data_IF_045347982683
#
_entry.id   IF_045347982683
#
_cell.length_a   1.000
_cell.length_b   1.000
_cell.length_c   1.000
_cell.angle_alpha   90.00
_cell.angle_beta   90.00
_cell.angle_gamma   90.00
#
_symmetry.space_group_name_H-M   'P 1'
#
loop_
_entity.id
_entity.type
_entity.pdbx_description
1 polymer ?
#
# COMPACT_ATOMS: atom_id res chain seq x y z
N UNK A 1 -0.50 6.56 13.87
CA UNK A 1 -0.16 4.85 14.40
C UNK A 1 -1.87 4.81 15.04
N UNK A 2 -2.11 3.74 14.91
CA UNK A 2 -3.69 3.35 14.70
C UNK A 2 -3.45 1.95 15.95
N UNK A 3 -3.98 2.06 16.85
CA UNK A 3 -4.20 1.24 18.22
C UNK A 3 -5.74 0.87 19.09
N UNK A 4 -5.64 -0.96 19.13
CA UNK A 4 -6.79 -1.32 19.06
C UNK A 4 -6.74 -1.76 20.10
N UNK A 5 -8.16 -1.63 20.35
CA UNK A 5 -8.43 -2.00 22.26
C UNK A 5 -10.01 -2.92 22.21
N UNK A 6 -9.97 -4.11 23.22
CA UNK A 6 -11.17 -4.67 23.35
C UNK A 6 -12.21 -4.06 23.74
N UNK A 7 -13.67 -3.87 23.56
CA UNK A 7 -14.62 -2.89 23.50
C UNK A 7 -14.75 -2.34 25.15
N UNK A 8 -14.49 -3.10 25.91
CA UNK A 8 -14.51 -2.90 27.19
C UNK A 8 -13.88 -2.11 28.08
N UNK A 9 -12.50 -1.63 27.15
CA UNK A 9 -11.77 -1.09 27.30
C UNK A 9 -11.27 0.01 26.79
N UNK A 10 -12.32 0.40 25.26
CA UNK A 10 -11.75 1.63 24.62
C UNK A 10 -12.62 2.78 25.83
N UNK A 11 -13.42 2.32 26.33
CA UNK A 11 -13.26 4.14 26.90
C UNK A 11 -12.26 4.38 27.80
N UNK A 12 -12.13 3.48 28.30
CA UNK A 12 -10.53 3.90 29.25
C UNK A 12 -9.90 4.19 28.51
N UNK A 13 -9.27 3.97 27.17
CA UNK A 13 -8.25 4.08 26.53
C UNK A 13 -8.26 5.47 25.96
N UNK A 14 -9.55 5.85 25.69
CA UNK A 14 -9.87 7.59 24.84
C UNK A 14 -9.85 8.11 26.03
N UNK A 15 -10.49 7.75 27.23
CA UNK A 15 -10.53 8.99 28.28
C UNK A 15 -11.71 9.93 28.01
N UNK A 16 -11.98 10.51 28.99
CA UNK A 16 -13.06 11.84 29.35
C UNK A 16 -12.85 12.59 28.25
N UNK A 17 -13.68 12.75 26.85
CA UNK A 17 -13.88 13.73 25.61
C UNK A 17 -12.45 13.60 24.88
N UNK A 18 -11.79 12.75 25.10
CA UNK A 18 -10.56 11.82 24.24
C UNK A 18 -9.47 12.24 24.65
N UNK A 19 -9.35 13.05 26.18
CA UNK A 19 -8.43 13.74 26.76
C UNK A 19 -6.83 12.78 27.14
N UNK A 20 -7.20 11.39 27.42
CA UNK A 20 -6.00 10.31 26.99
C UNK A 20 -5.46 10.50 25.97
N UNK A 21 -5.75 10.05 25.03
CA UNK A 21 -5.44 9.99 23.35
C UNK A 21 -4.58 11.37 23.25
N UNK A 22 -5.33 12.23 23.29
CA UNK A 22 -5.21 13.29 22.93
C UNK A 22 -3.59 14.21 23.52
N UNK A 23 -3.41 13.65 25.16
CA UNK A 23 -2.05 13.80 26.24
C UNK A 23 -1.19 13.13 25.71
N UNK A 24 -1.42 11.89 25.11
CA UNK A 24 -0.80 10.82 24.65
C UNK A 24 -0.04 11.19 23.47
N UNK A 25 -1.09 11.72 22.61
CA UNK A 25 -0.27 12.65 21.12
C UNK A 25 0.19 13.71 21.46
N UNK A 26 0.14 14.50 22.24
CA UNK A 26 1.02 15.89 22.50
C UNK A 26 2.11 15.21 23.12
N UNK A 27 2.25 14.20 24.22
CA UNK A 27 3.70 13.51 25.03
C UNK A 27 4.31 13.12 24.08
N UNK A 28 4.02 11.95 23.45
CA UNK A 28 4.74 11.20 22.04
C UNK A 28 4.90 11.87 20.57
N UNK A 29 4.18 13.05 20.58
CA UNK A 29 4.61 14.10 19.13
C UNK A 29 3.92 13.14 18.17
N UNK A 30 3.53 11.66 18.85
CA UNK A 30 2.54 11.09 17.18
C UNK A 30 0.97 11.18 17.19
N UNK A 31 0.45 11.51 16.00
CA UNK A 31 -1.08 11.05 15.95
C UNK A 31 -1.83 9.50 16.31
N UNK A 32 -2.30 9.83 17.50
CA UNK A 32 -2.54 8.10 17.52
C UNK A 32 -4.82 8.23 17.53
N UNK A 33 -4.61 7.35 16.91
CA UNK A 33 -5.88 6.70 16.42
C UNK A 33 -6.66 5.49 17.34
N UNK A 34 -7.54 5.67 18.44
CA UNK A 34 -8.08 4.97 19.20
C UNK A 34 -9.20 4.31 18.50
N UNK A 35 -9.32 2.68 18.49
CA UNK A 35 -10.62 2.42 17.88
C UNK A 35 -10.29 0.75 18.15
N UNK A 36 -11.93 0.32 18.60
CA UNK A 36 -12.48 -1.10 19.06
C UNK A 36 -10.91 -2.07 18.16
N UNK A 37 -11.00 -3.58 18.44
CA UNK A 37 -10.00 -4.13 17.84
C UNK A 37 -11.25 -4.97 16.73
N UNK A 38 -12.15 -4.62 16.57
CA UNK A 38 -13.40 -5.14 15.64
C UNK A 38 -13.06 -4.45 14.31
N UNK A 39 -13.21 -2.74 14.89
CA UNK A 39 -13.13 -1.62 13.43
C UNK A 39 -11.66 -1.60 13.12
N UNK A 40 -10.78 -2.15 14.09
CA UNK A 40 -9.32 -2.10 13.42
C UNK A 40 -9.36 -3.12 12.19
N UNK A 41 -9.93 -4.37 12.69
CA UNK A 41 -9.64 -5.44 11.65
C UNK A 41 -10.64 -4.96 10.35
N UNK A 42 -11.61 -4.06 10.60
CA UNK A 42 -12.89 -3.33 9.30
C UNK A 42 -11.88 -3.17 8.57
N UNK A 43 -11.34 -1.94 9.67
CA UNK A 43 -10.00 -1.11 8.88
C UNK A 43 -9.25 -1.95 8.12
N UNK A 44 -8.11 -2.42 8.75
CA UNK A 44 -7.58 -3.40 7.68
C UNK A 44 -7.74 -4.02 6.55
N UNK A 45 -8.60 -4.82 6.81
CA UNK A 45 -9.80 -5.75 5.54
C UNK A 45 -10.13 -4.83 4.72
N UNK A 46 -10.73 -3.26 4.50
CA UNK A 46 -10.71 -2.83 3.66
C UNK A 46 -9.73 -1.99 2.92
N UNK A 47 -8.51 -2.12 3.78
CA UNK A 47 -7.58 -1.22 3.64
C UNK A 47 -6.28 -2.24 2.78
N UNK A 48 -6.19 -3.98 2.55
CA UNK A 48 -6.06 -4.92 1.90
C UNK A 48 -7.05 -4.85 0.55
N UNK A 49 -7.81 -5.14 0.78
CA UNK A 49 -8.81 -5.07 -0.26
C UNK A 49 -8.44 -4.28 -1.23
N UNK A 50 -8.05 -2.92 -0.93
CA UNK A 50 -8.33 -1.92 -1.87
C UNK A 50 -6.78 -1.58 -2.42
N UNK A 51 -5.91 -2.38 -1.60
CA UNK A 51 -4.29 -2.17 -2.34
C UNK A 51 -4.69 -3.86 -3.22
N UNK A 52 -5.22 -4.99 -2.82
CA UNK A 52 -5.37 -5.86 -3.91
C UNK A 52 -5.71 -5.62 -4.71
N UNK A 53 -6.95 -4.67 -5.13
CA UNK A 53 -8.05 -4.04 -6.48
C UNK A 53 -6.90 -2.99 -6.96
N UNK A 54 -5.83 -2.13 -6.44
CA UNK A 54 -4.61 -1.88 -6.93
C UNK A 54 -3.93 -2.01 -7.82
N UNK A 55 -3.12 -3.57 -6.80
CA UNK A 55 -2.35 -4.18 -7.38
C UNK A 55 -2.85 -5.23 -8.59
N UNK A 56 -3.90 -5.75 -9.04
CA UNK A 56 -4.62 -6.20 -9.67
C UNK A 56 -5.01 -5.09 -11.12
N UNK A 57 -5.19 -4.05 -11.18
CA UNK A 57 -5.43 -3.06 -11.73
C UNK A 57 -3.86 -2.60 -12.53
N UNK A 58 -2.93 -2.09 -11.40
CA UNK A 58 -2.15 -1.91 -12.05
C UNK A 58 -1.25 -2.73 -12.97
N UNK A 59 -1.25 -3.83 -12.39
CA UNK A 59 -0.48 -4.99 -13.21
C UNK A 59 -0.97 -5.63 -14.05
N UNK A 60 -2.59 -5.21 -14.74
CA UNK A 60 -3.46 -6.49 -15.56
C UNK A 60 -3.17 -7.59 -15.01
N UNK A 61 -3.31 -7.64 -13.82
CA UNK A 61 -3.43 -9.13 -13.05
C UNK A 61 -5.38 -9.45 -12.85
N UNK A 62 -5.15 -10.59 -12.46
CA UNK A 62 -6.37 -11.01 -12.12
C UNK A 62 -6.83 -10.45 -10.42
N UNK A 63 -7.60 -10.64 -9.79
CA UNK A 63 -8.15 -10.18 -8.37
C UNK A 63 -7.78 -11.12 -7.85
N UNK A 64 -8.03 -12.15 -7.77
CA UNK A 64 -7.45 -13.17 -6.94
C UNK A 64 -6.00 -13.18 -7.22
N UNK A 65 -4.70 -12.82 -8.36
CA UNK A 65 -3.51 -13.06 -7.61
C UNK A 65 -2.99 -11.64 -7.53
N UNK A 66 -3.85 -10.75 -7.26
CA UNK A 66 -3.71 -9.01 -6.36
C UNK A 66 -4.08 -9.94 -4.63
N UNK A 67 -4.67 -10.55 -4.24
CA UNK A 67 -5.43 -10.69 -3.11
C UNK A 67 -4.14 -11.72 -2.12
N UNK A 68 -3.52 -12.66 -3.15
CA UNK A 68 -3.11 -13.67 -2.79
C UNK A 68 -1.21 -12.16 -2.45
N UNK A 69 -1.11 -11.62 -3.58
CA UNK A 69 -0.21 -10.78 -3.16
C UNK A 69 0.06 -10.08 -1.85
N UNK A 70 -1.36 -9.59 -1.78
CA UNK A 70 -1.59 -8.80 0.05
C UNK A 70 -1.25 -9.50 1.11
N UNK A 71 -1.58 -10.65 0.78
CA UNK A 71 -1.51 -12.10 1.75
C UNK A 71 -0.27 -12.12 2.24
N UNK A 72 0.74 -12.28 1.24
CA UNK A 72 1.96 -12.71 1.52
C UNK A 72 2.81 -11.17 1.52
N UNK A 73 2.44 -10.10 1.60
CA UNK A 73 2.45 -8.88 2.62
C UNK A 73 2.87 -7.88 1.17
N UNK A 74 2.85 -8.15 0.13
CA UNK A 74 3.14 -6.90 -0.77
C UNK A 74 2.20 -5.96 -0.60
N UNK A 75 2.56 -4.65 -0.48
CA UNK A 75 1.29 -3.52 -0.42
C UNK A 75 1.52 -2.47 -1.83
N UNK A 76 3.10 -2.33 -2.13
CA UNK A 76 3.08 -1.52 -3.70
C UNK A 76 3.59 -2.19 -4.82
N UNK A 77 3.66 -1.70 -5.71
CA UNK A 77 4.35 -2.15 -6.75
C UNK A 77 5.80 -2.19 -7.12
N UNK A 78 6.67 -1.28 -6.40
CA UNK A 78 7.93 -1.22 -6.40
C UNK A 78 7.93 -2.73 -5.63
N UNK A 79 7.26 -2.66 -4.16
CA UNK A 79 7.75 -4.28 -3.39
C UNK A 79 8.05 -5.52 -4.48
N UNK A 80 6.69 -5.28 -5.33
CA UNK A 80 6.84 -6.65 -6.29
C UNK A 80 7.73 -6.28 -7.46
N UNK A 81 8.20 -5.38 -7.86
CA UNK A 81 9.11 -5.67 -8.81
C UNK A 81 10.62 -5.45 -8.38
N UNK A 82 10.94 -4.78 -7.15
CA UNK A 82 12.27 -4.70 -6.50
C UNK A 82 12.45 -5.66 -5.30
N UNK A 83 11.31 -6.53 -5.44
CA UNK A 83 11.69 -7.76 -4.15
C UNK A 83 12.34 -9.13 -4.82
N UNK A 84 12.12 -10.09 -3.64
CA UNK A 84 12.98 -11.20 -4.06
C UNK A 84 12.24 -11.75 -4.68
N UNK A 85 12.47 -12.76 -5.74
CA UNK A 85 11.96 -13.38 -6.86
C UNK A 85 11.88 -15.12 -6.19
N UNK A 86 12.36 -15.58 -5.00
CA UNK A 86 12.21 -16.42 -4.46
C UNK A 86 11.10 -16.24 -2.97
N UNK A 87 11.09 -15.38 -2.92
CA UNK A 87 9.72 -15.04 -1.79
C UNK A 87 8.37 -15.21 -2.57
N UNK A 88 8.29 -15.03 -3.99
CA UNK A 88 6.52 -15.94 -5.35
C UNK A 88 7.09 -16.73 -5.68
N UNK A 89 8.12 -17.10 -5.40
CA UNK A 89 8.51 -18.82 -5.76
C UNK A 89 7.39 -19.45 -4.72
N UNK A 90 7.83 -19.12 -3.40
CA UNK A 90 7.38 -19.73 -2.15
C UNK A 90 5.78 -19.52 -2.34
N UNK A 91 5.36 -19.13 -2.59
CA UNK A 91 3.91 -18.77 -3.01
C UNK A 91 3.42 -20.17 -3.50
N UNK A 92 2.35 -20.99 -2.76
CA UNK A 92 1.95 -22.37 -3.35
C UNK A 92 0.96 -22.29 -4.08
N UNK A 93 0.41 -21.08 -4.26
CA UNK A 93 -0.36 -20.68 -5.71
C UNK A 93 -0.01 -20.07 -6.99
N UNK A 94 1.81 -19.69 -6.61
CA UNK A 94 2.26 -19.50 -8.09
C UNK A 94 3.70 -20.35 -8.28
N UNK A 95 3.44 -20.57 -9.78
CA UNK A 95 4.33 -21.23 -10.66
C UNK A 95 5.67 -20.51 -11.00
N UNK A 96 6.78 -20.47 -11.24
CA UNK A 96 8.09 -20.18 -11.36
C UNK A 96 7.55 -19.22 -12.51
N UNK A 97 6.34 -19.48 -13.47
CA UNK A 97 6.07 -18.77 -14.90
C UNK A 97 5.29 -17.54 -14.38
N UNK A 98 4.20 -17.68 -13.12
CA UNK A 98 3.79 -16.71 -12.92
C UNK A 98 4.12 -15.76 -12.09
N UNK A 99 4.95 -16.26 -11.25
CA UNK A 99 6.03 -15.42 -10.43
C UNK A 99 6.97 -14.31 -11.40
N UNK A 100 7.44 -14.86 -12.29
CA UNK A 100 8.35 -13.93 -13.24
C UNK A 100 7.25 -12.89 -13.68
N UNK A 101 5.99 -13.52 -14.86
CA UNK A 101 4.81 -12.38 -15.33
C UNK A 101 4.95 -11.31 -14.06
N UNK A 102 4.43 -11.90 -13.08
CA UNK A 102 4.08 -10.90 -12.06
C UNK A 102 5.35 -9.75 -11.89
N UNK A 103 6.62 -10.13 -11.62
CA UNK A 103 7.49 -9.49 -11.53
C UNK A 103 7.83 -8.56 -12.52
N UNK A 104 7.77 -9.32 -14.12
CA UNK A 104 7.71 -8.50 -15.49
C UNK A 104 6.78 -7.32 -15.62
N UNK A 105 5.58 -7.61 -15.07
CA UNK A 105 4.64 -6.69 -15.31
C UNK A 105 4.89 -5.38 -14.31
N UNK A 106 5.06 -5.63 -13.22
CA UNK A 106 5.28 -4.81 -11.73
C UNK A 106 6.85 -3.69 -12.98
N UNK A 107 7.64 -4.21 -13.36
CA UNK A 107 8.89 -3.90 -13.88
C UNK A 107 8.58 -2.96 -14.81
N UNK A 108 7.56 -3.03 -16.23
CA UNK A 108 7.00 -2.46 -17.15
C UNK A 108 6.20 -1.40 -16.77
N UNK A 109 5.15 -1.86 -15.44
CA UNK A 109 4.65 -0.33 -15.00
C UNK A 109 5.32 0.47 -14.84
N UNK A 110 6.50 0.24 -13.83
CA UNK A 110 7.40 1.02 -13.28
C UNK A 110 8.45 2.32 -14.26
N UNK A 111 8.33 1.51 -15.12
CA UNK A 111 9.20 1.91 -16.52
C UNK A 111 8.51 2.84 -17.20
N UNK A 112 7.19 2.48 -17.37
CA UNK A 112 6.11 3.43 -17.85
C UNK A 112 5.72 4.11 -17.02
N UNK A 113 5.65 4.20 -16.18
CA UNK A 113 5.24 5.79 -15.26
C UNK A 113 6.49 6.70 -15.46
N UNK A 114 8.14 5.80 -15.36
CA UNK A 114 9.66 7.00 -15.47
C UNK A 114 9.41 7.47 -16.85
N UNK A 115 8.83 7.06 -17.68
CA UNK A 115 8.78 7.88 -19.06
C UNK A 115 7.39 8.62 -19.39
N UNK A 116 6.54 8.28 -18.78
CA UNK A 116 5.44 9.18 -18.06
C UNK A 116 5.52 10.57 -17.99
N UNK A 117 6.04 10.55 -16.48
CA UNK A 117 7.12 11.46 -16.06
C UNK A 117 7.46 12.33 -16.43
N UNK A 118 8.60 11.85 -17.31
CA UNK A 118 9.48 12.43 -18.19
C UNK A 118 8.48 13.58 -19.23
N UNK A 119 8.05 12.69 -19.61
CA UNK A 119 6.95 13.26 -20.83
C UNK A 119 6.37 14.91 -20.33
N UNK A 120 5.67 14.47 -19.16
CA UNK A 120 4.98 15.28 -18.31
C UNK A 120 6.37 16.90 -18.11
N UNK A 121 6.96 16.23 -17.77
CA UNK A 121 7.99 17.34 -17.21
C UNK A 121 8.65 18.17 -18.44
N UNK A 122 9.09 17.41 -19.91
CA UNK A 122 9.45 17.97 -20.84
C UNK A 122 8.25 18.70 -21.47
N UNK A 123 7.19 18.41 -21.33
CA UNK A 123 6.24 19.09 -21.62
C UNK A 123 5.56 20.39 -20.68
N UNK A 124 6.15 20.53 -19.43
CA UNK A 124 5.79 21.49 -18.67
C UNK A 124 6.82 22.97 -18.86
N UNK A 125 8.05 22.53 -19.35
CA UNK A 125 9.29 22.74 -19.22
C UNK A 125 8.94 24.45 -20.74
N UNK A 126 8.66 24.78 -20.79
CA UNK A 126 8.69 25.62 -22.17
C UNK A 126 9.44 26.65 -22.31
N UNK A 127 10.79 26.14 -22.19
CA UNK A 127 11.83 27.24 -22.79
C UNK A 127 12.61 25.32 -23.33
N UNK A 128 12.90 26.04 -24.47
CA UNK A 128 13.66 25.99 -25.22
C UNK A 128 13.47 25.64 -26.96
N UNK A 129 12.39 26.77 -27.20
CA UNK A 129 11.80 27.08 -28.62
C UNK A 129 12.88 27.78 -29.13
N UNK A 130 13.81 27.63 -29.40
CA UNK A 130 15.38 28.60 -29.59
C UNK A 130 14.67 29.86 -30.94
N UNK A 131 14.75 31.12 -30.57
CA UNK A 131 15.09 31.77 -31.02
C UNK A 131 16.23 32.02 -31.64
N UNK A 132 16.77 32.56 -32.52
CA UNK A 132 18.04 32.69 -33.03
C UNK A 132 18.45 32.15 -34.52
#
# INVERSE_FOLDING_TARGET
>A
MDLAFPENKLAMAVGRGGQNVRLASELTGWRLNVMSEEDFAKKTGAEKEKIAEMLADKLDLDTEVGEILVREGYTSVEEVAYGDIEELYAVEEFDEDIANEIVERASDFLLTLAIGDEEEIESSNPIDTLEG
#
